data_IF_973333502108
#
_entry.id   IF_973333502108
#
_cell.length_a   1.000
_cell.length_b   1.000
_cell.length_c   1.000
_cell.angle_alpha   90.00
_cell.angle_beta   90.00
_cell.angle_gamma   90.00
#
_symmetry.space_group_name_H-M   'P 1'
#
loop_
_entity.id
_entity.type
_entity.pdbx_description
1 polymer ?
#
# COMPACT_ATOMS: atom_id res chain seq x y z
N UNK A 1 -20.10 9.24 -13.30
CA UNK A 1 -19.40 10.75 -13.11
C UNK A 1 -18.77 10.94 -14.08
N UNK A 2 -18.17 12.22 -14.82
CA UNK A 2 -17.69 12.52 -15.87
C UNK A 2 -16.96 13.86 -15.23
N UNK A 3 -16.42 14.19 -15.59
CA UNK A 3 -15.24 15.58 -15.70
C UNK A 3 -14.51 15.75 -16.43
N UNK A 4 -14.93 17.26 -17.24
CA UNK A 4 -14.09 17.60 -18.52
C UNK A 4 -14.40 19.59 -18.62
N UNK A 5 -13.77 20.15 -19.57
CA UNK A 5 -13.69 21.06 -19.42
C UNK A 5 -14.18 21.89 -20.30
N UNK A 6 -15.02 23.25 -20.14
CA UNK A 6 -15.72 23.79 -20.83
C UNK A 6 -15.61 25.16 -20.95
N UNK A 7 -14.92 25.81 -21.68
CA UNK A 7 -14.52 27.43 -21.84
C UNK A 7 -13.03 27.53 -20.68
N UNK A 8 -13.91 28.54 -19.72
CA UNK A 8 -12.67 28.37 -18.32
C UNK A 8 -12.93 27.81 -16.94
N UNK A 9 -14.04 26.87 -16.91
CA UNK A 9 -15.29 26.58 -16.06
C UNK A 9 -14.58 25.03 -16.15
N UNK A 10 -14.83 23.77 -15.55
CA UNK A 10 -14.94 22.17 -15.25
C UNK A 10 -16.29 22.13 -15.05
N UNK A 11 -16.74 20.74 -15.97
CA UNK A 11 -17.54 20.28 -15.61
C UNK A 11 -17.93 19.80 -15.14
N UNK A 12 -18.75 19.10 -14.04
CA UNK A 12 -18.96 17.35 -13.39
C UNK A 12 -20.39 16.81 -13.26
N UNK A 13 -20.07 15.85 -14.44
CA UNK A 13 -21.77 15.56 -14.29
C UNK A 13 -21.72 13.93 -13.52
N UNK A 14 -22.74 13.77 -12.87
CA UNK A 14 -23.10 12.47 -11.91
C UNK A 14 -24.32 12.20 -12.00
N UNK A 15 -24.88 11.14 -11.31
CA UNK A 15 -26.35 10.79 -11.25
C UNK A 15 -27.25 11.93 -10.55
N UNK A 16 -26.50 12.93 -9.64
CA UNK A 16 -27.07 13.67 -9.26
C UNK A 16 -27.32 15.05 -9.83
N UNK A 17 -26.35 15.21 -10.87
CA UNK A 17 -26.49 16.42 -11.69
C UNK A 17 -25.56 16.75 -12.71
N UNK A 18 -25.76 17.59 -13.09
CA UNK A 18 -24.13 18.85 -13.30
C UNK A 18 -24.15 19.83 -13.21
N UNK A 19 -22.28 19.63 -12.40
CA UNK A 19 -22.20 21.22 -12.09
C UNK A 19 -21.29 22.02 -13.08
N UNK A 20 -21.10 23.37 -12.82
CA UNK A 20 -19.79 24.11 -13.38
C UNK A 20 -19.19 25.00 -12.33
N UNK A 21 -17.55 24.51 -12.26
CA UNK A 21 -16.71 25.28 -11.07
C UNK A 21 -15.83 25.43 -11.67
N UNK A 22 -15.34 26.85 -11.43
CA UNK A 22 -14.13 27.34 -11.57
C UNK A 22 -12.61 26.04 -11.14
N UNK A 23 -13.01 25.87 -9.82
CA UNK A 23 -11.62 24.70 -9.49
C UNK A 23 -12.89 23.10 -8.83
N UNK A 24 -11.74 22.34 -9.08
CA UNK A 24 -12.24 20.83 -8.60
C UNK A 24 -10.91 20.56 -8.14
N UNK A 25 -11.81 19.76 -7.16
CA UNK A 25 -10.27 19.00 -6.25
C UNK A 25 -11.11 17.13 -5.77
N UNK A 26 -10.16 16.23 -6.24
CA UNK A 26 -10.16 14.95 -6.87
C UNK A 26 -10.11 14.29 -5.40
N UNK A 27 -10.62 13.92 -4.49
CA UNK A 27 -10.13 13.39 -3.35
C UNK A 27 -10.87 11.68 -3.51
N UNK A 28 -10.92 11.37 -4.72
CA UNK A 28 -11.47 9.64 -4.69
C UNK A 28 -10.38 9.01 -3.72
N UNK A 29 -9.24 9.13 -4.02
CA UNK A 29 -8.02 7.95 -3.42
C UNK A 29 -7.64 7.09 -4.26
N UNK A 30 -6.11 6.57 -3.93
CA UNK A 30 -5.94 5.64 -4.90
C UNK A 30 -6.28 4.23 -5.55
N UNK A 31 -7.26 3.66 -4.54
CA UNK A 31 -7.38 2.20 -3.88
C UNK A 31 -8.91 2.15 -4.89
N UNK A 32 -8.36 2.07 -6.01
CA UNK A 32 -10.30 1.92 -7.05
C UNK A 32 -10.00 0.59 -7.38
N UNK A 33 -9.23 0.28 -8.13
CA UNK A 33 -9.03 -1.02 -8.54
C UNK A 33 -8.16 -2.15 -7.99
N UNK A 34 -8.86 -3.33 -8.11
CA UNK A 34 -8.30 -4.41 -7.00
C UNK A 34 -6.58 -4.71 -8.24
N UNK A 35 -5.77 -4.96 -8.33
CA UNK A 35 -4.54 -5.62 -9.09
C UNK A 35 -4.79 -6.69 -9.17
N UNK A 36 -5.12 -7.03 -10.46
CA UNK A 36 -4.71 -8.58 -10.62
C UNK A 36 -3.38 -8.93 -11.46
N UNK A 37 -2.61 -9.37 -11.15
CA UNK A 37 -1.12 -9.95 -11.81
C UNK A 37 -1.65 -10.61 -13.18
N UNK A 38 -0.88 -10.71 -14.30
CA UNK A 38 -1.13 -11.22 -15.30
C UNK A 38 -0.99 -12.43 -15.18
N UNK A 39 -1.25 -13.73 -15.90
CA UNK A 39 -0.86 -15.08 -15.92
C UNK A 39 -1.28 -15.92 -14.72
N UNK A 40 -2.72 -15.53 -14.56
CA UNK A 40 -3.47 -16.22 -13.24
C UNK A 40 -4.45 -16.47 -13.69
N UNK A 41 -4.47 -18.32 -14.86
CA UNK A 41 -5.18 -18.91 -15.03
C UNK A 41 -6.22 -20.02 -14.59
N UNK A 42 -6.42 -20.23 -13.41
CA UNK A 42 -6.80 -21.34 -12.60
C UNK A 42 -7.76 -21.84 -13.14
N UNK A 43 -8.16 -23.21 -12.63
CA UNK A 43 -9.19 -24.03 -13.35
C UNK A 43 -10.11 -24.91 -12.12
N UNK A 44 -11.19 -24.65 -11.96
CA UNK A 44 -11.80 -25.61 -10.98
C UNK A 44 -11.52 -25.02 -9.23
N UNK A 45 -10.49 -23.65 -9.51
CA UNK A 45 -10.30 -22.85 -7.82
C UNK A 45 -10.70 -21.69 -8.16
N UNK A 46 -11.60 -20.99 -7.21
CA UNK A 46 -12.15 -19.89 -7.07
C UNK A 46 -10.99 -18.77 -7.02
N UNK A 47 -10.86 -17.82 -7.76
CA UNK A 47 -10.34 -16.40 -7.89
C UNK A 47 -10.79 -15.31 -6.94
N UNK A 48 -10.24 -14.95 -6.13
CA UNK A 48 -11.19 -13.32 -5.38
C UNK A 48 -10.54 -12.51 -5.52
N UNK A 49 -10.52 -11.46 -4.88
CA UNK A 49 -10.09 -9.93 -4.47
C UNK A 49 -9.90 -9.94 -3.49
N UNK A 50 -8.96 -9.60 -2.92
CA UNK A 50 -9.27 -8.63 -1.04
C UNK A 50 -10.68 -8.00 -1.05
N UNK A 51 -11.37 -6.60 -1.81
CA UNK A 51 -12.17 -6.29 -1.41
C UNK A 51 -13.34 -7.07 -1.55
N UNK A 52 -13.40 -8.54 -2.35
CA UNK A 52 -14.39 -9.40 -2.72
C UNK A 52 -15.07 -10.18 -1.05
N UNK A 53 -13.58 -10.48 -0.55
CA UNK A 53 -13.62 -11.35 0.52
C UNK A 53 -14.00 -10.39 1.94
N UNK A 54 -15.52 -10.94 2.53
CA UNK A 54 -16.26 -10.86 3.32
C UNK A 54 -15.61 -10.90 5.26
N UNK A 55 -15.40 -12.74 5.11
CA UNK A 55 -15.18 -13.44 6.28
C UNK A 55 -14.66 -15.04 5.91
N UNK A 56 -13.91 -15.65 6.43
CA UNK A 56 -13.93 -16.88 6.20
C UNK A 56 -15.10 -18.16 6.02
N UNK A 57 -16.16 -17.60 5.96
CA UNK A 57 -17.29 -18.73 6.24
C UNK A 57 -17.84 -18.85 4.50
N UNK A 58 -17.34 -17.51 4.17
CA UNK A 58 -18.06 -17.10 2.89
C UNK A 58 -17.40 -17.93 1.36
N UNK A 59 -16.26 -18.41 1.88
CA UNK A 59 -15.38 -19.53 0.85
C UNK A 59 -15.73 -20.68 0.84
N UNK A 60 -15.47 -21.22 -0.07
CA UNK A 60 -16.11 -22.65 -0.12
C UNK A 60 -15.03 -23.30 0.39
N UNK A 61 -15.08 -24.42 0.83
CA UNK A 61 -14.31 -25.05 1.72
C UNK A 61 -13.15 -26.05 1.18
N UNK A 62 -12.34 -26.14 2.43
CA UNK A 62 -10.44 -26.38 1.89
C UNK A 62 -9.33 -24.74 1.96
N UNK A 63 -7.98 -25.29 1.41
CA UNK A 63 -7.38 -24.17 2.13
C UNK A 63 -6.81 -22.77 0.95
N UNK A 64 -6.63 -22.03 1.66
CA UNK A 64 -7.09 -20.33 0.67
C UNK A 64 -5.27 -20.06 0.48
N UNK A 65 -4.99 -19.73 -0.79
CA UNK A 65 -3.82 -19.59 -1.63
C UNK A 65 -4.08 -17.90 -1.48
N UNK A 66 -3.43 -17.02 -0.40
CA UNK A 66 -3.25 -15.91 -0.13
C UNK A 66 -2.31 -15.05 -0.92
N UNK A 67 -2.27 -14.26 -1.55
CA UNK A 67 -1.24 -13.73 -2.50
C UNK A 67 -1.09 -12.39 -1.94
N UNK A 68 -0.05 -12.03 -1.85
CA UNK A 68 0.95 -10.45 -0.85
C UNK A 68 0.38 -10.48 0.54
N UNK A 69 1.69 -10.28 0.65
CA UNK A 69 2.21 -10.55 2.69
C UNK A 69 2.29 -8.39 2.75
N UNK A 70 1.44 -7.93 2.20
CA UNK A 70 1.14 -6.61 3.00
C UNK A 70 0.23 -6.53 4.00
N UNK A 71 -0.27 -5.43 4.62
CA UNK A 71 -1.25 -5.27 5.81
C UNK A 71 -2.82 -6.36 5.12
N UNK A 72 -3.19 -5.61 3.88
CA UNK A 72 -4.62 -7.18 3.42
C UNK A 72 -4.38 -8.18 3.59
N UNK A 73 -2.89 -8.62 3.49
CA UNK A 73 -2.83 -10.05 2.94
C UNK A 73 -2.47 -10.81 4.31
N UNK A 74 -1.92 -10.29 5.22
CA UNK A 74 -1.52 -10.67 6.82
C UNK A 74 -2.88 -10.75 7.74
N UNK A 75 -3.38 -9.95 7.75
CA UNK A 75 -4.83 -9.86 8.04
C UNK A 75 -5.82 -10.59 7.92
N UNK A 76 -5.67 -11.22 6.75
CA UNK A 76 -6.70 -11.70 5.86
C UNK A 76 -5.92 -13.60 6.48
N UNK A 77 -4.58 -13.43 6.02
CA UNK A 77 -4.32 -14.82 6.33
C UNK A 77 -4.96 -15.86 7.97
N UNK A 78 -4.44 -14.28 8.49
CA UNK A 78 -4.21 -14.35 10.11
C UNK A 78 -6.13 -14.86 10.80
N UNK A 79 -6.83 -14.13 10.18
CA UNK A 79 -8.62 -14.61 10.04
C UNK A 79 -9.15 -15.64 9.88
N UNK A 80 -8.39 -16.06 8.64
CA UNK A 80 -8.31 -17.98 8.24
C UNK A 80 -7.68 -18.70 8.58
N UNK A 81 -6.26 -18.48 9.18
CA UNK A 81 -5.82 -19.14 10.48
C UNK A 81 -6.73 -19.52 11.34
N UNK A 82 -7.54 -18.38 12.21
CA UNK A 82 -8.00 -17.98 13.44
C UNK A 82 -8.92 -19.08 13.12
N UNK A 83 -9.73 -19.16 12.11
CA UNK A 83 -11.42 -19.74 11.35
C UNK A 83 -10.43 -21.04 11.25
N UNK A 84 -9.41 -21.78 11.50
CA UNK A 84 -9.20 -23.71 11.47
C UNK A 84 -8.90 -23.97 9.43
N UNK A 85 -8.63 -22.55 8.70
CA UNK A 85 -8.05 -22.92 7.77
C UNK A 85 -7.15 -23.12 7.12
N UNK A 86 -6.66 -24.06 6.41
CA UNK A 86 -5.08 -24.32 5.94
C UNK A 86 -4.78 -22.97 4.75
N UNK A 87 -3.92 -22.17 5.37
CA UNK A 87 -3.70 -20.69 4.40
C UNK A 87 -2.22 -21.10 3.95
N UNK A 88 -1.85 -20.76 2.78
CA UNK A 88 -0.31 -20.96 2.23
C UNK A 88 -0.45 -19.32 1.64
N UNK A 89 0.49 -18.73 2.21
CA UNK A 89 0.79 -17.00 2.73
C UNK A 89 2.03 -17.36 1.10
N UNK A 90 1.68 -16.42 -0.19
CA UNK A 90 2.60 -15.81 -1.06
C UNK A 90 3.29 -14.87 -0.94
N UNK A 91 4.61 -14.51 -0.08
CA UNK A 91 5.45 -13.48 -0.08
C UNK A 91 5.92 -12.94 -1.13
N UNK A 92 5.85 -11.80 -1.37
CA UNK A 92 7.02 -10.69 -2.32
C UNK A 92 6.83 -9.51 -1.36
N UNK A 93 7.93 -8.38 -1.83
CA UNK A 93 8.02 -7.40 -1.34
C UNK A 93 7.00 -7.21 0.08
N UNK A 94 7.20 -6.89 0.81
CA UNK A 94 6.54 -6.39 2.10
C UNK A 94 7.16 -5.50 3.12
N UNK A 95 7.00 -4.82 4.38
CA UNK A 95 7.31 -3.90 5.45
C UNK A 95 6.77 -4.67 6.03
N UNK A 96 7.68 -4.99 7.22
CA UNK A 96 7.61 -5.34 8.54
C UNK A 96 8.15 -4.01 9.49
N UNK A 97 7.06 -4.49 10.86
CA UNK A 97 7.26 -3.19 11.63
C UNK A 97 6.36 -3.97 13.28
N UNK A 98 6.58 -4.08 14.01
CA UNK A 98 6.10 -3.98 15.37
C UNK A 98 4.98 -2.96 15.70
N UNK A 99 4.09 -3.65 16.17
CA UNK A 99 2.90 -2.87 16.62
C UNK A 99 3.14 -1.34 17.52
N UNK A 100 4.25 -2.21 18.80
CA UNK A 100 4.44 -1.38 20.03
C UNK A 100 5.94 -1.94 19.73
N UNK A 101 6.82 -0.52 20.27
CA UNK A 101 8.47 -0.62 20.53
C UNK A 101 8.66 0.09 21.86
N UNK A 102 9.62 -0.48 22.48
CA UNK A 102 9.68 -0.06 23.97
C UNK A 102 8.94 0.47 24.83
N UNK A 103 7.16 -0.32 24.79
CA UNK A 103 6.16 0.28 24.90
C UNK A 103 5.52 0.87 24.68
N UNK A 104 5.68 1.76 24.15
CA UNK A 104 4.82 2.88 22.86
C UNK A 104 4.46 2.25 21.35
N UNK A 105 2.94 2.51 20.68
CA UNK A 105 2.71 2.83 19.63
C UNK A 105 3.70 2.57 18.75
N UNK A 106 4.08 2.16 17.48
CA UNK A 106 5.05 2.55 16.43
C UNK A 106 4.40 3.58 15.81
N UNK A 107 3.19 4.40 15.75
CA UNK A 107 3.15 5.10 14.59
C UNK A 107 3.28 6.72 15.77
N UNK A 108 3.46 6.37 17.25
CA UNK A 108 3.91 7.46 17.74
C UNK A 108 5.56 7.71 17.60
N UNK A 109 6.09 6.49 17.66
CA UNK A 109 7.83 6.72 16.84
C UNK A 109 7.56 7.22 16.01
N UNK A 110 7.16 6.91 14.32
CA UNK A 110 7.14 7.49 13.28
C UNK A 110 6.98 8.85 13.67
N UNK A 111 5.86 9.27 14.01
CA UNK A 111 5.60 10.93 14.30
C UNK A 111 6.91 11.48 15.09
N UNK A 112 7.30 10.81 15.93
CA UNK A 112 8.34 11.82 17.05
C UNK A 112 9.85 11.76 16.27
N UNK A 113 10.13 11.05 15.55
CA UNK A 113 11.31 10.73 14.83
C UNK A 113 11.16 11.76 13.41
N UNK A 114 10.11 12.52 13.61
CA UNK A 114 9.79 13.13 12.23
C UNK A 114 9.84 11.94 10.83
N UNK A 115 9.73 10.72 10.78
CA UNK A 115 9.30 9.86 9.86
C UNK A 115 7.99 10.28 9.08
N UNK A 116 7.06 9.82 9.48
CA UNK A 116 5.80 10.51 9.11
C UNK A 116 5.95 12.03 8.35
N UNK A 117 6.81 13.03 9.00
CA UNK A 117 6.39 14.17 7.80
C UNK A 117 7.68 14.45 6.63
N UNK A 118 8.28 13.55 6.65
CA UNK A 118 8.78 13.59 5.84
C UNK A 118 8.34 13.65 4.33
N UNK A 119 9.32 14.60 3.52
CA UNK A 119 8.31 15.11 2.41
C UNK A 119 8.74 14.35 1.38
N UNK A 120 8.28 14.30 0.04
CA UNK A 120 8.85 13.40 -1.31
C UNK A 120 9.61 14.07 -1.75
N UNK A 121 9.82 15.92 -1.74
CA UNK A 121 10.91 16.36 -2.03
C UNK A 121 12.14 15.60 -1.36
N UNK A 122 12.30 15.05 0.04
CA UNK A 122 13.95 15.05 1.06
C UNK A 122 13.82 13.60 0.22
N UNK A 123 13.02 12.98 -0.34
CA UNK A 123 13.39 11.14 -1.06
C UNK A 123 13.94 11.05 -2.47
N UNK A 124 15.39 10.12 -2.32
CA UNK A 124 16.19 9.98 -3.41
C UNK A 124 15.03 9.61 -4.87
N UNK A 125 14.34 8.86 -4.22
CA UNK A 125 13.40 7.41 -5.69
C UNK A 125 11.75 7.98 -5.11
N UNK A 126 11.32 8.99 -5.74
CA UNK A 126 9.93 9.24 -5.21
C UNK A 126 8.82 8.31 -5.61
N UNK A 127 9.11 7.47 -7.12
CA UNK A 127 8.74 6.27 -7.43
C UNK A 127 8.73 5.23 -6.98
N UNK A 128 9.80 4.76 -5.88
CA UNK A 128 10.08 3.19 -4.80
C UNK A 128 9.61 3.94 -3.96
N UNK A 129 8.98 4.92 -3.39
CA UNK A 129 8.45 5.45 -1.86
C UNK A 129 7.01 5.63 -2.04
N UNK A 130 6.50 5.89 -3.61
CA UNK A 130 5.16 5.79 -3.48
C UNK A 130 4.85 4.36 -3.79
N UNK A 131 5.98 3.45 -4.34
CA UNK A 131 5.52 1.85 -4.29
C UNK A 131 5.99 1.06 -2.91
N UNK A 132 6.10 1.57 -2.33
CA UNK A 132 6.39 0.88 -0.94
C UNK A 132 5.09 0.31 -0.31
N UNK A 133 5.08 -0.81 -0.03
CA UNK A 133 3.91 -2.02 0.50
C UNK A 133 3.83 -1.36 1.95
N UNK A 134 2.38 -1.19 2.02
CA UNK A 134 1.70 -1.36 3.49
C UNK A 134 2.46 -2.00 4.74
N UNK A 135 2.69 -1.39 5.78
CA UNK A 135 3.45 -2.21 6.90
C UNK A 135 2.45 -2.99 7.15
N UNK A 136 2.52 -4.20 7.55
CA UNK A 136 2.27 -5.46 8.40
C UNK A 136 1.36 -5.15 9.69
N UNK A 137 0.37 -4.40 9.93
CA UNK A 137 -0.33 -3.78 10.83
C UNK A 137 -1.55 -4.57 11.44
N UNK A 138 -2.00 -4.09 12.54
CA UNK A 138 -3.25 -4.59 12.19
C UNK A 138 -3.98 -3.65 13.18
N UNK A 139 -5.24 -3.06 13.44
CA UNK A 139 -5.77 -2.56 14.64
C UNK A 139 -5.87 -2.32 15.72
N UNK A 140 -5.42 -3.84 16.25
CA UNK A 140 -5.27 -4.38 17.98
C UNK A 140 -4.01 -3.83 18.10
N UNK A 141 -3.82 -3.96 19.58
CA UNK A 141 -2.66 -4.03 20.04
C UNK A 141 -1.79 -4.73 20.38
N UNK A 142 -1.44 -5.69 19.34
CA UNK A 142 -0.86 -6.98 18.91
C UNK A 142 0.03 -7.04 17.63
N UNK A 143 1.31 -7.15 17.73
CA UNK A 143 1.65 -7.52 16.64
C UNK A 143 1.56 -8.87 15.22
N UNK A 144 1.26 -8.93 13.74
CA UNK A 144 0.73 -9.54 12.80
C UNK A 144 1.69 -9.28 12.15
N UNK A 145 2.93 -10.23 11.96
CA UNK A 145 3.86 -10.24 10.83
C UNK A 145 3.74 -12.03 10.16
N UNK A 146 4.54 -12.19 9.52
CA UNK A 146 5.23 -13.80 8.74
C UNK A 146 5.35 -14.33 10.06
N UNK A 147 5.95 -14.09 11.08
CA UNK A 147 6.44 -14.96 12.43
C UNK A 147 5.43 -15.33 13.16
N UNK A 148 4.19 -14.42 13.54
CA UNK A 148 3.09 -14.85 14.14
C UNK A 148 2.00 -15.67 13.40
N UNK A 149 1.83 -15.26 12.48
CA UNK A 149 1.35 -16.03 10.86
C UNK A 149 1.88 -17.90 10.87
N UNK A 150 3.23 -17.86 10.84
CA UNK A 150 3.67 -18.96 11.09
C UNK A 150 3.41 -20.12 12.10
N UNK A 151 3.80 -19.30 13.14
CA UNK A 151 3.33 -19.70 14.73
C UNK A 151 2.14 -20.22 14.65
N UNK A 152 0.64 -19.77 13.89
CA UNK A 152 -0.48 -20.00 13.97
C UNK A 152 -0.52 -21.23 12.53
N UNK A 153 0.48 -21.17 12.18
CA UNK A 153 0.02 -22.55 11.00
C UNK A 153 -0.13 -22.32 9.49
N UNK A 154 0.24 -21.09 9.51
CA UNK A 154 0.29 -20.55 8.14
C UNK A 154 1.71 -20.98 7.52
N UNK A 155 1.40 -21.64 6.03
CA UNK A 155 2.41 -21.88 5.41
C UNK A 155 3.02 -20.57 4.48
N UNK A 156 4.67 -20.55 4.38
CA UNK A 156 5.03 -19.03 3.62
C UNK A 156 5.68 -19.90 2.26
N UNK A 157 5.42 -19.26 1.33
CA UNK A 157 6.29 -19.27 0.09
C UNK A 157 6.86 -18.40 -0.74
N UNK A 158 7.85 -18.02 -1.62
CA UNK A 158 7.93 -17.34 -2.56
C UNK A 158 6.91 -16.09 -3.24
N UNK A 159 7.12 -15.49 -3.84
CA UNK A 159 6.79 -14.59 -5.02
C UNK A 159 5.78 -15.61 -5.67
N UNK A 160 4.35 -15.12 -6.11
CA UNK A 160 3.85 -16.09 -7.18
C UNK A 160 3.87 -15.52 -8.34
N UNK A 161 4.47 -16.50 -9.08
CA UNK A 161 5.08 -15.62 -10.69
C UNK A 161 3.32 -15.78 -11.31
N UNK A 162 2.70 -17.41 -11.74
CA UNK A 162 1.36 -17.35 -12.55
C UNK A 162 1.05 -19.12 -12.06
N UNK A 163 -0.50 -19.01 -12.27
CA UNK A 163 -1.19 -20.02 -11.95
C UNK A 163 -1.32 -20.43 -13.29
N UNK A 164 -1.28 -21.69 -14.19
CA UNK A 164 -1.92 -22.09 -14.99
C UNK A 164 -2.94 -23.64 -14.40
N UNK A 165 -3.94 -23.79 -14.62
CA UNK A 165 -5.02 -24.71 -14.41
C UNK A 165 -4.58 -25.13 -13.03
N UNK A 166 -4.27 -26.15 -12.45
CA UNK A 166 -4.39 -26.48 -10.88
C UNK A 166 -2.93 -26.38 -10.14
N UNK A 167 -2.09 -25.58 -11.20
CA UNK A 167 -0.66 -25.66 -10.72
C UNK A 167 -0.64 -24.21 -10.47
N UNK A 168 0.31 -23.50 -9.23
CA UNK A 168 1.10 -22.25 -8.89
C UNK A 168 2.39 -22.44 -8.66
N UNK A 169 3.32 -21.44 -9.22
CA UNK A 169 4.81 -20.79 -9.52
C UNK A 169 5.06 -20.06 -8.47
N UNK A 170 6.10 -20.22 -8.10
CA UNK A 170 6.51 -19.34 -6.80
C UNK A 170 8.07 -19.35 -7.67
N UNK A 171 8.62 -17.76 -7.24
CA UNK A 171 9.95 -17.66 -7.41
C UNK A 171 10.80 -18.18 -5.78
N UNK A 172 12.09 -18.70 -5.88
CA UNK A 172 13.00 -19.11 -5.03
C UNK A 172 13.44 -17.54 -4.03
N UNK A 173 12.53 -17.20 -3.65
CA UNK A 173 12.99 -15.57 -3.68
C UNK A 173 12.49 -15.30 -1.76
N UNK A 174 11.80 -16.21 -1.11
CA UNK A 174 11.36 -15.69 -0.08
C UNK A 174 12.37 -15.26 1.19
N UNK A 175 13.92 -15.94 0.74
CA UNK A 175 14.80 -15.40 1.71
C UNK A 175 15.18 -14.48 1.76
N UNK A 176 15.69 -13.59 0.38
CA UNK A 176 16.25 -12.01 0.31
C UNK A 176 14.71 -11.31 0.32
N UNK A 177 13.47 -11.40 0.09
CA UNK A 177 11.96 -10.89 0.60
C UNK A 177 12.07 -10.86 2.04
N UNK A 178 12.58 -11.18 3.21
CA UNK A 178 12.63 -11.76 4.52
C UNK A 178 13.78 -10.41 4.71
N UNK A 179 14.81 -10.94 4.33
CA UNK A 179 15.68 -10.26 5.13
C UNK A 179 16.21 -8.76 4.96
N UNK A 180 15.03 -8.62 3.67
CA UNK A 180 15.13 -7.13 3.02
C UNK A 180 14.12 -6.28 4.17
N UNK A 181 12.88 -6.95 4.74
CA UNK A 181 12.03 -6.36 5.44
C UNK A 181 12.58 -6.26 6.47
N UNK A 182 13.45 -7.15 7.13
CA UNK A 182 13.98 -7.29 8.68
C UNK A 182 14.87 -5.94 8.30
N UNK A 183 15.99 -6.05 7.08
CA UNK A 183 17.04 -4.91 7.32
C UNK A 183 16.29 -3.70 7.27
N UNK A 184 14.94 -3.85 7.19
CA UNK A 184 14.05 -2.16 6.96
C UNK A 184 13.64 -1.83 8.60
N UNK A 185 12.85 -3.01 8.53
CA UNK A 185 12.57 -2.86 10.16
C UNK A 185 13.80 -2.59 11.07
N UNK A 186 15.10 -3.20 11.12
CA UNK A 186 16.21 -3.04 11.87
C UNK A 186 16.48 -1.54 11.99
N UNK A 187 16.86 -1.01 10.87
CA UNK A 187 17.09 0.64 10.60
C UNK A 187 15.76 1.50 11.14
N UNK A 188 14.67 1.19 11.42
CA UNK A 188 13.66 1.51 11.72
C UNK A 188 13.70 1.83 13.43
N UNK A 189 14.07 0.65 13.95
CA UNK A 189 13.82 0.42 15.45
C UNK A 189 15.46 1.24 15.59
N UNK A 190 16.29 0.88 15.40
CA UNK A 190 17.62 1.71 15.30
C UNK A 190 17.63 2.66 15.47
N UNK A 191 17.06 3.82 14.76
CA UNK A 191 16.25 5.25 14.82
C UNK A 191 15.77 5.38 15.60
N UNK A 192 14.65 4.36 16.21
CA UNK A 192 13.72 4.83 17.46
C UNK A 192 14.95 4.56 18.73
N UNK A 193 16.04 3.81 18.69
CA UNK A 193 16.60 3.72 19.89
C UNK A 193 17.74 5.07 20.02
N UNK A 194 18.12 5.43 18.89
CA UNK A 194 18.65 6.51 18.98
C UNK A 194 17.87 7.40 19.22
N UNK A 195 16.71 8.12 18.80
CA UNK A 195 16.02 9.09 19.45
C UNK A 195 15.88 8.79 20.70
N UNK A 196 15.29 7.72 21.48
CA UNK A 196 15.05 7.69 22.16
C UNK A 196 15.96 8.21 23.32
N UNK A 197 17.86 7.76 23.14
CA UNK A 197 18.31 7.71 24.10
C UNK A 197 19.06 9.27 23.70
N UNK A 198 18.64 10.23 23.08
CA UNK A 198 19.32 11.70 22.71
C UNK A 198 17.71 12.55 23.49
N UNK A 199 16.83 12.17 23.08
CA UNK A 199 16.11 12.72 24.25
C UNK A 199 15.88 12.13 26.01
N UNK A 200 16.84 11.28 26.38
CA UNK A 200 16.85 11.07 27.69
C UNK A 200 15.68 10.31 28.43
N UNK A 201 15.20 9.28 27.33
CA UNK A 201 13.60 9.24 27.59
C UNK A 201 14.21 7.09 28.00
N UNK A 202 15.36 7.21 28.15
CA UNK A 202 15.75 5.55 28.29
C UNK A 202 15.47 4.88 30.08
N UNK A 203 15.11 5.61 30.67
CA UNK A 203 14.38 4.47 31.75
C UNK A 203 12.72 5.28 31.86
N UNK A 204 12.51 5.49 31.10
CA UNK A 204 11.10 5.45 31.23
C UNK A 204 10.17 4.66 29.93
N UNK A 205 11.13 4.40 29.26
CA UNK A 205 10.74 3.35 28.08
C UNK A 205 11.10 1.28 28.77
N UNK A 206 10.23 0.69 28.25
CA UNK A 206 10.52 -0.59 27.88
C UNK A 206 11.83 -0.86 27.23
N UNK A 207 12.10 -1.84 27.42
CA UNK A 207 13.39 -2.84 26.65
C UNK A 207 13.27 -2.86 25.24
N UNK A 208 14.81 -2.35 24.49
CA UNK A 208 14.69 -2.26 23.33
C UNK A 208 14.61 -4.43 22.57
N UNK A 209 13.31 -4.38 22.51
CA UNK A 209 13.23 -5.83 22.02
C UNK A 209 12.35 -6.20 20.96
N UNK A 210 13.20 -6.44 20.02
CA UNK A 210 13.12 -6.88 18.69
C UNK A 210 11.90 -8.27 18.46
N UNK A 211 11.24 -7.56 17.16
CA UNK A 211 9.67 -9.07 16.93
C UNK A 211 10.99 -10.12 16.47
N UNK A 212 9.95 -11.58 17.01
CA UNK A 212 10.61 -12.63 16.55
C UNK A 212 11.09 -12.67 15.37
N UNK A 213 11.87 -13.83 14.89
CA UNK A 213 12.68 -14.23 13.69
C UNK A 213 11.30 -14.66 12.74
N UNK A 214 11.30 -14.47 11.23
CA UNK A 214 10.87 -15.37 10.49
C UNK A 214 11.27 -16.54 10.05
N UNK A 215 11.22 -17.94 10.44
CA UNK A 215 11.59 -18.91 9.61
C UNK A 215 11.71 -18.68 8.27
N UNK A 216 12.93 -19.24 7.56
CA UNK A 216 12.73 -19.56 6.09
C UNK A 216 12.75 -20.78 5.83
N UNK A 217 11.89 -21.36 5.86
CA UNK A 217 12.41 -23.04 5.53
C UNK A 217 12.26 -23.09 3.99
N UNK A 218 13.22 -24.15 3.49
CA UNK A 218 12.95 -24.48 1.77
C UNK A 218 11.42 -24.78 1.77
N UNK A 219 11.05 -23.86 0.34
CA UNK A 219 9.99 -23.83 -0.36
C UNK A 219 9.65 -24.35 -1.86
N UNK A 220 8.53 -24.96 -1.97
CA UNK A 220 8.45 -25.50 -3.40
C UNK A 220 8.33 -24.09 -4.08
N UNK A 221 9.08 -24.48 -5.46
CA UNK A 221 8.44 -23.07 -6.56
C UNK A 221 7.70 -23.54 -7.12
N UNK A 222 6.85 -24.59 -7.05
CA UNK A 222 5.76 -24.75 -7.75
C UNK A 222 4.92 -25.77 -6.97
N UNK A 223 3.84 -25.56 -6.75
CA UNK A 223 2.83 -25.92 -5.71
C UNK A 223 1.70 -26.79 -6.60
N UNK A 224 1.19 -27.87 -6.55
CA UNK A 224 -0.19 -28.56 -7.40
C UNK A 224 -1.14 -27.92 -6.23
N UNK A 225 -1.92 -27.24 -6.94
CA UNK A 225 -3.38 -26.50 -5.40
C UNK A 225 -4.21 -27.40 -4.56
N UNK A 226 -4.73 -28.92 -6.22
CA UNK A 226 -5.59 -29.43 -5.46
C UNK A 226 -4.82 -30.70 -4.80
N UNK A 227 -3.97 -30.72 -5.04
CA UNK A 227 -3.43 -31.99 -4.34
C UNK A 227 -3.11 -30.94 -2.94
N UNK A 228 -2.66 -29.84 -2.46
CA UNK A 228 -2.75 -28.87 -1.26
C UNK A 228 -3.99 -28.97 -0.72
N UNK A 229 -5.41 -29.26 -1.34
CA UNK A 229 -6.40 -28.91 -0.65
C UNK A 229 -7.25 -27.22 -0.84
N UNK A 230 -6.80 -26.86 -1.76
CA UNK A 230 -6.36 -25.05 -1.62
C UNK A 230 -7.88 -24.88 -3.06
N UNK A 231 -8.92 -24.48 -2.43
CA UNK A 231 -10.68 -24.46 -3.09
C UNK A 231 -10.42 -22.81 -3.77
N UNK A 232 -9.50 -21.89 -2.68
CA UNK A 232 -9.78 -20.60 -3.19
C UNK A 232 -8.16 -19.92 -3.35
N UNK A 233 -7.89 -18.97 -4.34
CA UNK A 233 -6.77 -18.16 -4.75
C UNK A 233 -7.88 -16.90 -4.11
N UNK A 234 -6.67 -16.16 -3.19
CA UNK A 234 -6.88 -14.49 -2.75
C UNK A 234 -5.87 -14.23 -2.70
N UNK A 235 -5.83 -12.64 -3.75
CA UNK A 235 -5.41 -11.75 -4.23
C UNK A 235 -5.47 -10.25 -3.19
N UNK A 236 -4.40 -10.69 -2.50
CA UNK A 236 -4.14 -8.89 -1.69
C UNK A 236 -3.39 -8.69 -2.43
N UNK A 237 -2.96 -8.54 -3.29
CA UNK A 237 -1.55 -7.65 -4.28
C UNK A 237 -1.80 -6.08 -4.55
N UNK A 238 -2.93 -5.61 -3.56
CA UNK A 238 -2.87 -3.76 -3.76
C UNK A 238 -4.12 -3.33 -4.66
N UNK A 239 -3.85 -2.67 -4.94
CA UNK A 239 -4.21 -1.52 -5.67
C UNK A 239 -3.87 -0.47 -7.10
N UNK A 240 -4.75 -0.32 -8.21
CA UNK A 240 -4.49 0.66 -9.14
C UNK A 240 -5.46 2.13 -8.89
N UNK A 241 -4.53 2.98 -9.09
CA UNK A 241 -5.85 3.86 -9.08
C UNK A 241 -6.45 4.15 -11.15
N UNK A 242 -7.75 4.20 -10.89
CA UNK A 242 -8.40 4.36 -12.48
C UNK A 242 -9.38 5.50 -12.07
N UNK A 243 -9.09 6.48 -12.95
CA UNK A 243 -9.96 7.57 -12.85
C UNK A 243 -10.81 7.84 -14.15
N UNK A 244 -11.71 6.55 -15.05
CA UNK A 244 -11.91 6.57 -16.07
C UNK A 244 -12.88 7.86 -16.56
N UNK A 245 -13.73 8.46 -15.56
CA UNK A 245 -14.55 9.70 -15.18
C UNK A 245 -13.62 10.93 -15.60
N UNK A 246 -12.49 10.62 -15.36
CA UNK A 246 -11.51 12.58 -15.59
C UNK A 246 -11.15 12.16 -17.12
N UNK A 247 -12.02 13.05 -18.07
CA UNK A 247 -11.75 13.64 -19.61
C UNK A 247 -10.34 14.59 -19.40
N UNK A 248 -9.79 14.45 -18.34
CA UNK A 248 -8.15 15.96 -18.30
C UNK A 248 -7.29 14.70 -18.87
N UNK A 249 -6.39 15.41 -19.50
CA UNK A 249 -4.82 14.87 -19.55
C UNK A 249 -4.19 14.74 -18.45
N UNK A 250 -4.95 14.50 -16.83
CA UNK A 250 -3.45 14.57 -15.82
C UNK A 250 -3.16 13.12 -15.39
N UNK A 251 -4.00 12.12 -16.14
CA UNK A 251 -3.12 10.71 -15.44
C UNK A 251 -2.35 10.17 -16.34
N UNK A 252 -1.18 9.88 -15.73
CA UNK A 252 0.19 9.22 -15.99
C UNK A 252 -0.30 7.72 -16.85
N UNK A 253 0.72 6.72 -17.42
CA UNK A 253 0.29 5.46 -17.77
C UNK A 253 -0.07 4.68 -16.63
N UNK A 254 0.57 4.84 -15.17
CA UNK A 254 0.17 3.98 -14.21
C UNK A 254 -1.52 4.35 -13.78
N UNK A 255 -2.14 5.07 -14.10
CA UNK A 255 -3.57 5.44 -13.81
C UNK A 255 -3.10 6.99 -12.63
N UNK A 256 -1.64 7.01 -12.11
CA UNK A 256 -1.53 8.14 -11.19
C UNK A 256 -2.16 9.51 -11.47
N UNK A 257 -2.51 10.06 -11.33
CA UNK A 257 -2.82 12.04 -11.30
C UNK A 257 -1.62 12.86 -10.96
N UNK A 258 -0.74 13.03 -11.95
CA UNK A 258 0.44 13.94 -12.07
C UNK A 258 -0.03 15.38 -11.13
N UNK A 259 1.13 15.75 -9.71
CA UNK A 259 0.68 16.57 -9.18
C UNK A 259 2.06 16.73 -8.12
N UNK A 260 1.74 18.33 -7.82
CA UNK A 260 3.29 18.74 -6.87
C UNK A 260 2.37 19.05 -5.89
N UNK A 261 2.77 18.53 -4.28
CA UNK A 261 2.07 19.06 -3.25
C UNK A 261 0.59 19.14 -3.57
N UNK A 262 -0.13 18.33 -4.33
CA UNK A 262 -1.57 18.78 -4.60
C UNK A 262 -2.16 19.34 -5.76
N UNK A 263 -1.11 20.22 -5.99
CA UNK A 263 -1.57 21.25 -7.57
C UNK A 263 -1.66 20.73 -8.80
N UNK A 264 -2.12 20.03 -10.05
CA UNK A 264 -1.83 19.15 -10.61
C UNK A 264 -1.78 20.61 -12.41
N UNK A 265 -1.19 20.04 -13.17
CA UNK A 265 -1.08 21.03 -14.64
C UNK A 265 -1.99 21.57 -15.09
N UNK A 266 -3.41 21.07 -15.15
CA UNK A 266 -4.69 21.82 -14.97
C UNK A 266 -5.12 23.03 -14.08
N UNK A 267 -5.10 24.40 -14.66
CA UNK A 267 -5.16 25.32 -13.41
C UNK A 267 -6.63 25.20 -13.01
N UNK A 268 -6.89 25.11 -10.96
CA UNK A 268 -8.06 25.13 -10.68
C UNK A 268 -8.34 23.69 -10.62
N UNK A 269 -7.70 22.53 -10.91
CA UNK A 269 -7.57 21.36 -10.34
C UNK A 269 -6.81 20.56 -9.59
N UNK A 270 -7.12 20.48 -8.21
CA UNK A 270 -5.88 19.56 -7.23
C UNK A 270 -6.78 18.08 -6.92
N UNK A 271 -5.59 17.54 -6.53
CA UNK A 271 -5.55 16.23 -5.76
C UNK A 271 -5.27 16.13 -4.56
N UNK A 272 -6.31 15.69 -3.44
CA UNK A 272 -5.83 14.92 -2.40
C UNK A 272 -5.95 13.39 -2.28
N UNK A 273 -5.53 13.08 -0.56
CA UNK A 273 -5.65 11.97 -0.50
C UNK A 273 -4.57 10.49 -1.48
N UNK A 274 -3.36 11.37 -2.17
CA UNK A 274 -2.52 10.31 -2.83
C UNK A 274 -2.01 10.07 -1.97
N UNK A 275 -0.89 8.32 -2.06
CA UNK A 275 -0.33 8.00 -1.59
C UNK A 275 1.54 8.73 -1.94
N UNK A 276 1.85 9.16 -0.33
CA UNK A 276 2.86 9.84 -0.03
C UNK A 276 2.89 11.28 -1.41
N UNK A 277 1.52 11.70 -1.21
CA UNK A 277 1.50 12.75 -2.28
C UNK A 277 2.51 14.11 -1.83
N UNK A 278 2.58 15.11 -0.69
CA UNK A 278 3.40 15.65 -0.36
C UNK A 278 4.55 14.86 0.92
N UNK A 279 4.19 14.37 1.98
CA UNK A 279 4.17 13.89 3.23
C UNK A 279 3.85 12.63 3.75
N UNK A 280 4.93 11.49 3.29
CA UNK A 280 4.79 9.86 3.92
C UNK A 280 3.32 9.88 5.05
N UNK A 281 2.77 10.66 5.24
CA UNK A 281 1.55 10.44 6.03
C UNK A 281 0.59 11.16 5.34
N UNK A 282 0.85 11.40 3.57
CA UNK A 282 -0.52 11.52 2.82
C UNK A 282 -1.66 11.10 2.61
N UNK A 283 -1.29 9.66 2.79
CA UNK A 283 -2.53 8.93 2.85
C UNK A 283 -3.16 8.29 3.91
N UNK A 284 -2.87 8.85 4.87
CA UNK A 284 -3.34 8.94 6.19
C UNK A 284 -4.53 9.68 6.52
N UNK A 285 -5.21 9.68 7.23
CA UNK A 285 -6.12 10.14 7.92
C UNK A 285 -5.74 11.28 8.84
N UNK A 286 -4.86 11.28 9.35
CA UNK A 286 -4.34 12.59 9.78
C UNK A 286 -3.46 13.22 9.14
N UNK A 287 -2.93 12.41 7.92
CA UNK A 287 -1.90 13.41 7.21
C UNK A 287 -2.67 13.99 6.45
N UNK A 288 -3.70 13.69 5.99
CA UNK A 288 -4.48 14.26 4.66
C UNK A 288 -5.12 15.69 5.22
N UNK A 289 -4.74 16.34 6.41
CA UNK A 289 -5.19 17.57 6.89
C UNK A 289 -4.25 18.60 6.13
N UNK A 290 -2.83 17.91 6.08
CA UNK A 290 -1.96 18.73 5.53
C UNK A 290 -1.52 19.34 4.28
N UNK A 291 -2.25 17.86 3.41
CA UNK A 291 -2.42 18.35 1.93
C UNK A 291 -3.46 19.00 1.22
N UNK A 292 -4.54 18.87 2.54
CA UNK A 292 -5.83 19.75 2.35
C UNK A 292 -5.52 21.40 2.50
N UNK A 293 -4.85 21.13 3.61
CA UNK A 293 -4.42 22.96 3.93
C UNK A 293 -3.30 23.71 3.15
N UNK A 294 -2.35 23.08 2.05
CA UNK A 294 -1.53 23.12 1.30
C UNK A 294 -2.61 23.55 0.02
N UNK A 295 -3.57 22.58 -0.94
CA UNK A 295 -4.44 22.60 -1.66
C UNK A 295 -5.42 23.84 -1.22
N UNK A 296 -5.87 24.28 -0.07
CA UNK A 296 -6.84 25.45 0.52
C UNK A 296 -6.05 26.85 0.22
N UNK A 297 -4.56 26.70 0.41
CA UNK A 297 -3.79 27.72 0.08
C UNK A 297 -3.59 28.38 -0.87
N UNK A 298 -3.25 27.38 -1.51
CA UNK A 298 -2.86 27.89 -3.52
C UNK A 298 -3.96 28.02 -3.75
N UNK A 299 -5.16 27.24 -3.85
CA UNK A 299 -6.97 27.69 -4.04
C UNK A 299 -6.88 29.38 -3.62
N UNK A 300 -6.59 29.91 -2.43
CA UNK A 300 -6.94 31.19 -2.29
C UNK A 300 -6.00 32.26 -2.81
N UNK A 301 -5.10 31.56 -3.27
CA UNK A 301 -3.49 32.66 -3.84
C UNK A 301 -2.57 32.94 -2.58
N UNK A 302 -2.69 32.43 -1.28
CA UNK A 302 -2.21 32.49 -0.30
C UNK A 302 -0.59 31.91 -0.09
N UNK A 303 -0.74 30.29 -1.50
CA UNK A 303 0.68 29.91 -1.42
C UNK A 303 1.74 30.38 -2.29
N UNK A 304 2.93 31.24 -2.08
CA UNK A 304 4.01 31.31 -2.77
C UNK A 304 4.23 30.39 -3.95
N UNK A 305 4.56 30.75 -5.10
CA UNK A 305 4.84 29.74 -6.32
C UNK A 305 5.06 28.29 -5.89
N UNK A 306 4.33 27.80 -5.74
CA UNK A 306 4.48 25.95 -5.66
C UNK A 306 4.68 25.50 -6.79
N UNK A 307 5.29 25.69 -8.28
CA UNK A 307 5.45 25.50 -9.45
C UNK A 307 6.86 25.13 -9.90
N UNK A 308 8.00 24.65 -9.61
CA UNK A 308 8.70 24.08 -10.70
C UNK A 308 8.22 23.70 -11.75
N UNK A 309 8.55 24.33 -12.74
CA UNK A 309 7.73 23.95 -14.25
C UNK A 309 8.14 22.44 -14.66
N UNK A 310 7.31 22.03 -14.49
CA UNK A 310 6.65 20.76 -15.05
C UNK A 310 7.29 20.25 -16.54
N UNK A 311 8.24 20.14 -16.92
CA UNK A 311 8.49 19.91 -18.44
C UNK A 311 7.85 19.41 -18.83
N UNK A 312 6.84 19.10 -19.99
CA UNK A 312 5.77 17.90 -20.42
C UNK A 312 6.88 16.50 -21.13
N UNK A 313 6.72 15.28 -19.92
CA UNK A 313 7.73 14.36 -20.56
C UNK A 313 7.30 13.46 -21.97
N UNK A 314 7.55 14.45 -23.18
CA UNK A 314 7.49 14.96 -24.58
C UNK A 314 8.20 15.66 -25.21
N UNK A 315 9.17 16.06 -25.03
CA UNK A 315 9.99 16.74 -26.49
C UNK A 315 10.94 15.47 -26.87
N UNK A 316 10.95 14.52 -28.16
CA UNK A 316 11.82 14.13 -28.79
C UNK A 316 12.63 15.00 -29.31
N UNK A 317 13.99 14.47 -29.06
CA UNK A 317 14.92 15.27 -29.81
C UNK A 317 14.83 15.20 -31.45
N UNK A 318 14.40 16.50 -31.60
CA UNK A 318 14.69 16.78 -33.25
C UNK A 318 16.30 16.52 -33.71
N UNK A 319 16.32 15.41 -34.75
CA UNK A 319 17.44 15.31 -35.21
C UNK A 319 18.43 16.54 -35.68
#
# INVERSE_FOLDING_TARGET
MAAHTSGHRYVVVSDRGTWRTRHLVIATGPHDVPHRPTGLHPRGIELITAPQYRNPTQLPSGGVLVVGASSSGVQIADELARAGRPVVLAVGRHTRMPRRYRGLDIFWWLSSTGRLARTIDDVRDPVAARGEPSPQLVGRNEDLDLAVLQARGVRITGRLVRIAGRHAWFRADLADSVASADRRMDRLLDTVDEFANAAGLGQELGPPTRPGIVAVPPTPTRLDLRAEGIGTILLATGYRPNHPWLRLPLAGPDGTIAQHRGVTAAPGVYVVGQRFQHRRDSGYIDGARHNAQAVVAHLLGRAGPLLPTLRPANAAPTS
#
